data_IF_821837314462
#
_entry.id   IF_821837314462
#
_cell.length_a   1.000
_cell.length_b   1.000
_cell.length_c   1.000
_cell.angle_alpha   90.00
_cell.angle_beta   90.00
_cell.angle_gamma   90.00
#
_symmetry.space_group_name_H-M   'P 1'
#
loop_
_entity.id
_entity.type
_entity.pdbx_description
1 polymer ?
#
# COMPACT_ATOMS: atom_id res chain seq x y z
N UNK A 1 -10.04 33.38 7.23
CA UNK A 1 -10.59 31.83 8.69
C UNK A 1 -11.35 30.81 8.27
N UNK A 2 -10.54 30.02 7.28
CA UNK A 2 -10.43 29.20 6.12
C UNK A 2 -11.26 28.18 6.51
N UNK A 3 -12.54 28.18 5.35
CA UNK A 3 -13.56 26.75 5.96
C UNK A 3 -13.05 25.54 5.12
N UNK A 4 -11.76 25.03 5.55
CA UNK A 4 -10.93 23.92 5.80
C UNK A 4 -10.50 23.13 6.33
N UNK A 5 -11.17 23.11 7.93
CA UNK A 5 -11.08 21.99 8.91
C UNK A 5 -11.04 20.65 8.57
N UNK A 6 -10.25 20.12 7.98
CA UNK A 6 -9.72 18.70 8.08
C UNK A 6 -9.87 18.22 9.45
N UNK A 7 -11.20 17.17 9.69
CA UNK A 7 -11.19 16.61 10.72
C UNK A 7 -10.52 15.48 10.90
N UNK A 8 -9.89 14.94 11.54
CA UNK A 8 -9.06 14.04 11.88
C UNK A 8 -9.42 13.08 13.20
N UNK A 9 -9.82 12.15 13.72
CA UNK A 9 -9.78 11.20 14.02
C UNK A 9 -8.89 10.48 14.73
N UNK A 10 -8.36 10.13 16.00
CA UNK A 10 -7.19 9.53 16.13
C UNK A 10 -7.81 8.14 16.66
N UNK A 11 -7.07 7.10 15.94
CA UNK A 11 -7.63 5.69 16.72
C UNK A 11 -6.59 5.08 17.07
N UNK A 12 -6.58 4.81 18.64
CA UNK A 12 -5.83 4.05 19.17
C UNK A 12 -5.46 3.04 19.16
N UNK A 13 -3.83 2.18 18.61
CA UNK A 13 -3.20 1.74 18.43
C UNK A 13 -3.41 0.14 19.33
N UNK A 14 -3.46 0.41 20.82
CA UNK A 14 -2.86 -0.07 21.90
C UNK A 14 -3.49 0.04 22.76
N UNK A 15 -4.00 -0.73 23.83
CA UNK A 15 -4.82 -0.30 24.99
C UNK A 15 -4.26 0.75 25.77
N UNK A 16 -5.18 1.77 26.43
CA UNK A 16 -4.51 2.73 27.47
C UNK A 16 -3.07 3.64 26.70
N UNK A 17 -3.64 4.12 25.66
CA UNK A 17 -2.25 4.88 24.81
C UNK A 17 -1.98 6.20 25.42
N UNK A 18 -0.60 5.95 25.55
CA UNK A 18 -0.22 7.42 26.40
C UNK A 18 0.63 8.44 25.59
N UNK A 19 1.20 7.85 24.20
CA UNK A 19 1.83 8.57 23.26
C UNK A 19 1.19 8.94 22.00
N UNK A 20 1.62 10.30 21.21
CA UNK A 20 1.00 10.34 20.01
C UNK A 20 1.31 9.52 18.89
N UNK A 21 2.29 8.91 19.10
CA UNK A 21 2.40 8.07 18.08
C UNK A 21 1.84 6.33 18.04
N UNK A 22 0.75 6.12 19.90
CA UNK A 22 0.13 5.48 20.38
C UNK A 22 -1.27 5.42 19.42
N UNK A 23 -1.37 6.29 18.51
CA UNK A 23 -2.53 6.92 17.61
C UNK A 23 -2.00 6.79 16.33
N UNK A 24 -3.16 6.18 15.50
CA UNK A 24 -3.37 6.35 14.23
C UNK A 24 -3.87 7.16 13.95
N UNK A 25 -3.90 8.48 13.18
CA UNK A 25 -4.57 9.44 12.50
C UNK A 25 -5.30 9.00 11.00
N UNK A 26 -6.68 9.06 11.25
CA UNK A 26 -7.61 9.11 9.92
C UNK A 26 -7.89 10.39 9.69
N UNK A 27 -7.96 10.54 8.47
CA UNK A 27 -8.45 11.71 7.54
C UNK A 27 -10.02 11.45 7.46
N UNK A 28 -11.24 12.35 8.42
CA UNK A 28 -12.38 12.58 7.78
C UNK A 28 -12.75 12.76 6.56
N UNK A 29 -12.66 12.31 5.53
CA UNK A 29 -13.27 12.76 4.16
C UNK A 29 -14.33 12.33 3.86
N UNK A 30 -15.01 13.67 2.83
CA UNK A 30 -16.64 13.43 2.54
C UNK A 30 -17.05 12.36 2.11
N UNK A 31 -18.01 11.80 1.74
CA UNK A 31 -18.30 10.72 1.06
C UNK A 31 -18.32 10.88 -0.74
N UNK A 32 -18.33 12.20 -1.25
CA UNK A 32 -18.26 12.59 -2.41
C UNK A 32 -16.88 12.14 -3.03
N UNK A 33 -15.92 12.34 -1.74
CA UNK A 33 -14.37 12.51 -2.40
C UNK A 33 -14.11 10.71 -2.37
N UNK A 34 -14.71 9.94 -1.20
CA UNK A 34 -14.76 8.37 -1.21
C UNK A 34 -15.26 7.84 -2.26
N UNK A 35 -16.33 8.39 -2.99
CA UNK A 35 -16.85 8.18 -4.30
C UNK A 35 -15.99 8.04 -5.41
N UNK A 36 -15.61 9.44 -5.48
CA UNK A 36 -15.04 9.95 -6.84
C UNK A 36 -13.64 8.84 -6.87
N UNK A 37 -13.16 8.70 -5.55
CA UNK A 37 -11.50 8.12 -5.39
C UNK A 37 -11.53 6.08 -5.35
N UNK A 38 -13.05 6.02 -5.37
CA UNK A 38 -13.36 4.54 -5.48
C UNK A 38 -13.61 4.22 -7.40
N UNK A 39 -14.42 5.22 -8.02
CA UNK A 39 -14.40 4.96 -8.85
C UNK A 39 -12.76 4.91 -9.67
N UNK A 40 -11.97 5.59 -9.55
CA UNK A 40 -10.94 5.78 -9.82
C UNK A 40 -9.90 4.33 -9.83
N UNK A 41 -9.95 4.18 -8.35
CA UNK A 41 -9.50 2.54 -8.04
C UNK A 41 -9.77 1.74 -8.50
N UNK A 42 -11.09 2.03 -8.90
CA UNK A 42 -12.07 0.44 -10.03
C UNK A 42 -11.50 0.59 -11.53
N UNK A 43 -11.37 1.64 -11.96
CA UNK A 43 -10.63 1.79 -13.58
C UNK A 43 -9.15 1.29 -13.37
N UNK A 44 -8.43 1.79 -12.06
CA UNK A 44 -7.03 0.94 -12.45
C UNK A 44 -7.11 -0.41 -12.19
N UNK A 45 -7.47 -0.91 -11.19
CA UNK A 45 -7.79 -2.49 -10.85
C UNK A 45 -8.06 -3.27 -12.53
N UNK A 46 -8.18 -2.67 -13.08
CA UNK A 46 -8.54 -3.40 -14.59
C UNK A 46 -7.08 -4.08 -15.25
N UNK A 47 -6.07 -2.76 -14.80
CA UNK A 47 -4.78 -2.79 -16.09
C UNK A 47 -3.66 -2.89 -14.70
N UNK A 48 -4.14 -3.29 -13.21
CA UNK A 48 -3.33 -4.01 -11.99
C UNK A 48 -2.29 -4.90 -12.30
N UNK A 49 -3.01 -5.82 -12.71
CA UNK A 49 -2.50 -6.89 -13.42
C UNK A 49 -1.52 -7.05 -14.30
N UNK A 50 -1.46 -5.81 -14.97
CA UNK A 50 -0.13 -6.30 -16.26
C UNK A 50 1.02 -5.10 -15.59
N UNK A 51 0.57 -4.22 -14.98
CA UNK A 51 1.76 -3.58 -14.22
C UNK A 51 2.28 -3.76 -13.17
N UNK A 52 1.97 -4.79 -12.15
CA UNK A 52 2.53 -5.44 -10.92
C UNK A 52 2.96 -6.79 -11.39
N UNK A 53 3.83 -7.29 -10.41
CA UNK A 53 4.46 -8.38 -10.71
C UNK A 53 3.56 -9.83 -9.79
N UNK A 54 3.31 -10.58 -10.41
CA UNK A 54 2.98 -11.90 -9.67
C UNK A 54 3.20 -12.52 -7.95
N UNK A 55 4.48 -11.67 -7.99
CA UNK A 55 4.97 -11.53 -6.11
C UNK A 55 4.35 -10.58 -5.28
N UNK A 56 3.68 -9.70 -5.84
CA UNK A 56 2.63 -9.11 -5.10
C UNK A 56 1.31 -9.89 -4.81
N UNK A 57 1.22 -9.69 -3.35
CA UNK A 57 -0.10 -10.84 -3.06
C UNK A 57 -0.48 -9.78 -2.36
N UNK A 58 -0.81 -8.25 -1.63
CA UNK A 58 -1.74 -7.64 -0.73
C UNK A 58 -1.90 -6.62 -1.78
N UNK A 59 -3.18 -6.21 -1.35
CA UNK A 59 -3.98 -5.26 -2.12
C UNK A 59 -4.48 -5.24 -3.68
N UNK A 60 -4.30 -6.70 -4.22
CA UNK A 60 -4.76 -6.68 -5.61
C UNK A 60 -6.03 -8.03 -5.68
N UNK A 61 -7.16 -7.26 -6.42
CA UNK A 61 -8.11 -8.31 -6.25
C UNK A 61 -7.73 -9.43 -7.23
N UNK A 62 -7.86 -10.70 -6.24
CA UNK A 62 -8.21 -11.83 -6.43
C UNK A 62 -6.98 -13.08 -5.75
N UNK A 63 -5.92 -11.95 -4.87
CA UNK A 63 -4.64 -12.45 -4.49
C UNK A 63 -4.66 -12.47 -2.99
N UNK A 64 -4.55 -13.09 -2.33
CA UNK A 64 -4.59 -13.51 -0.79
C UNK A 64 -3.43 -13.17 -0.18
N UNK A 65 -3.19 -12.53 1.16
CA UNK A 65 -2.13 -11.98 1.77
C UNK A 65 -1.48 -13.18 2.02
N UNK A 66 -1.83 -14.07 2.39
CA UNK A 66 -1.50 -15.84 2.84
C UNK A 66 -0.47 -16.05 1.31
N UNK A 67 -0.84 -16.22 0.14
CA UNK A 67 0.14 -16.89 -0.85
C UNK A 67 1.58 -16.47 -0.97
N UNK A 68 1.50 -15.14 -0.72
CA UNK A 68 3.06 -14.48 -0.33
C UNK A 68 3.72 -15.23 1.18
N UNK A 69 2.87 -15.32 2.37
CA UNK A 69 3.82 -15.91 3.19
C UNK A 69 3.80 -17.18 2.86
N UNK A 70 2.95 -18.29 2.26
CA UNK A 70 2.71 -19.72 1.83
C UNK A 70 4.11 -19.99 0.88
N UNK A 71 4.48 -18.90 0.12
CA UNK A 71 5.73 -19.00 -0.83
C UNK A 71 6.90 -18.75 0.10
N UNK A 72 7.05 -17.47 0.73
CA UNK A 72 7.99 -17.27 1.54
C UNK A 72 8.28 -18.61 2.54
N UNK A 73 7.86 -19.19 2.83
CA UNK A 73 7.43 -20.69 3.71
C UNK A 73 8.11 -21.42 3.06
N UNK A 74 7.89 -21.47 1.81
CA UNK A 74 8.34 -23.15 0.92
C UNK A 74 10.04 -22.79 0.61
N UNK A 75 9.73 -21.68 0.40
CA UNK A 75 11.71 -21.31 -0.22
C UNK A 75 12.02 -21.29 1.40
N UNK A 76 12.34 -20.99 2.61
CA UNK A 76 12.75 -21.73 3.64
C UNK A 76 13.06 -23.09 4.22
N UNK A 77 12.15 -23.64 3.48
CA UNK A 77 11.95 -25.02 3.83
C UNK A 77 12.85 -25.69 2.80
N UNK A 78 12.60 -25.95 2.05
CA UNK A 78 13.52 -25.90 0.73
C UNK A 78 15.05 -25.65 0.96
N UNK A 79 15.34 -24.68 1.38
CA UNK A 79 16.80 -23.97 1.93
C UNK A 79 17.15 -24.99 3.15
N UNK A 80 16.53 -25.25 3.90
CA UNK A 80 16.72 -25.73 5.22
C UNK A 80 16.95 -27.35 4.64
N UNK A 81 16.24 -27.83 3.82
CA UNK A 81 16.17 -29.56 3.12
C UNK A 81 17.50 -29.66 2.42
N UNK A 82 17.83 -28.37 1.55
CA UNK A 82 18.68 -28.62 0.87
C UNK A 82 20.44 -28.18 1.51
N UNK A 83 19.99 -28.00 2.98
CA UNK A 83 21.71 -27.57 3.54
C UNK A 83 22.41 -26.27 3.01
N UNK A 84 21.22 -25.30 2.17
CA UNK A 84 21.77 -24.27 1.36
C UNK A 84 21.70 -23.03 2.33
N UNK A 85 22.95 -21.85 2.62
CA UNK A 85 23.13 -21.11 3.47
C UNK A 85 21.68 -20.41 2.60
N UNK A 86 21.29 -19.67 3.60
CA UNK A 86 19.50 -18.69 2.98
C UNK A 86 20.38 -17.36 4.12
N UNK A 87 19.88 -16.07 3.25
CA UNK A 87 19.92 -14.80 3.66
C UNK A 87 18.60 -14.73 3.60
N UNK A 88 17.69 -13.78 4.34
CA UNK A 88 16.24 -13.38 4.15
C UNK A 88 16.13 -12.01 4.77
N UNK A 89 15.78 -11.09 3.63
CA UNK A 89 15.49 -9.46 3.93
C UNK A 89 14.31 -9.06 4.01
N UNK A 90 14.14 -8.17 5.08
CA UNK A 90 13.01 -7.79 5.45
C UNK A 90 13.31 -6.31 5.21
N UNK A 91 12.34 -5.60 4.42
CA UNK A 91 12.28 -4.32 4.15
C UNK A 91 10.77 -3.52 4.82
N UNK A 92 10.80 -2.85 5.73
CA UNK A 92 9.75 -2.17 6.01
C UNK A 92 9.50 -0.35 5.48
N UNK A 93 8.88 0.29 5.04
CA UNK A 93 8.38 1.38 5.12
C UNK A 93 7.93 2.42 5.95
N UNK A 94 8.41 3.45 6.72
CA UNK A 94 7.80 4.36 7.58
C UNK A 94 7.04 5.48 7.04
N UNK A 95 5.86 5.27 7.42
CA UNK A 95 5.00 6.51 6.95
C UNK A 95 4.89 5.96 5.58
N UNK A 96 4.50 5.30 4.73
CA UNK A 96 4.92 5.19 3.17
C UNK A 96 4.20 5.82 2.59
N UNK A 97 2.50 6.16 2.92
CA UNK A 97 1.54 7.09 2.26
C UNK A 97 1.73 8.74 2.47
N UNK A 98 2.53 9.06 2.99
CA UNK A 98 3.34 10.49 3.80
C UNK A 98 4.46 10.85 2.99
N UNK A 99 5.47 9.67 3.16
CA UNK A 99 6.90 9.88 2.85
C UNK A 99 7.01 9.47 1.06
N UNK A 100 6.01 9.10 0.31
CA UNK A 100 6.08 8.91 -1.66
C UNK A 100 6.24 10.46 -2.01
N UNK A 101 7.50 10.53 -2.97
CA UNK A 101 7.70 11.62 -3.50
C UNK A 101 6.79 12.09 -4.85
N UNK A 102 6.18 12.70 -5.15
CA UNK A 102 5.08 12.70 -6.09
C UNK A 102 5.89 13.03 -7.80
N UNK A 103 6.76 13.63 -7.99
CA UNK A 103 7.34 13.88 -8.99
C UNK A 103 7.58 12.09 -9.51
N UNK A 104 8.40 11.37 -8.11
CA UNK A 104 8.63 10.00 -8.56
C UNK A 104 7.70 9.39 -8.84
N UNK A 105 6.81 9.11 -8.28
CA UNK A 105 5.22 8.89 -8.61
C UNK A 105 4.79 8.90 -9.69
N UNK A 106 4.58 10.45 -10.40
CA UNK A 106 4.44 10.35 -11.67
C UNK A 106 5.55 10.02 -12.53
N UNK A 107 6.80 9.95 -12.86
CA UNK A 107 7.34 9.45 -13.77
C UNK A 107 7.50 7.76 -13.94
N UNK A 108 7.16 7.12 -12.59
CA UNK A 108 6.66 5.72 -12.87
C UNK A 108 5.81 5.51 -12.94
N UNK A 109 4.52 5.76 -12.94
CA UNK A 109 2.83 6.18 -14.00
C UNK A 109 3.32 6.31 -15.05
N UNK A 110 4.46 7.63 -15.67
CA UNK A 110 4.85 7.61 -17.02
C UNK A 110 5.19 6.46 -17.50
N UNK A 111 6.19 5.53 -16.83
CA UNK A 111 7.28 4.25 -17.40
C UNK A 111 5.99 2.99 -17.22
N UNK A 112 5.12 3.11 -16.43
CA UNK A 112 4.05 2.19 -17.14
C UNK A 112 3.28 2.32 -17.99
N UNK A 113 3.05 3.55 -18.64
CA UNK A 113 2.24 3.48 -19.64
C UNK A 113 0.97 4.35 -19.70
N UNK A 114 0.56 4.72 -18.16
CA UNK A 114 -0.85 5.80 -18.09
C UNK A 114 -0.39 6.46 -18.82
N UNK A 115 -1.58 7.52 -19.65
CA UNK A 115 -2.03 8.57 -19.86
C UNK A 115 -1.98 9.79 -18.92
N UNK A 116 -1.56 11.02 -19.81
CA UNK A 116 -1.13 12.40 -18.71
C UNK A 116 -2.32 12.77 -18.10
N UNK A 117 -3.38 12.37 -18.73
CA UNK A 117 -4.67 12.26 -17.91
C UNK A 117 -4.82 11.93 -16.81
N UNK A 118 -4.53 10.61 -16.28
CA UNK A 118 -4.57 9.67 -15.15
C UNK A 118 -2.87 10.41 -14.41
N UNK A 119 -2.10 11.21 -15.00
CA UNK A 119 -1.06 11.95 -13.87
C UNK A 119 -1.26 13.37 -13.56
N UNK A 120 -2.15 14.05 -14.13
CA UNK A 120 -2.45 15.76 -13.77
C UNK A 120 -4.01 16.09 -12.20
#
# INVERSE_FOLDING_TARGET
MDFWTEMQALIPKVDGPQRLNDFRPISLVGSLYKILAKLLANCLRVVMGSVISASQTAFVKGRQILDGILVANEVVDEARKSKKEMLLFKVDFEKAYDSVDWGYLEGVMGRMGFLTLWRK
#
